data_IF_004247902678
#
_entry.id   IF_004247902678
#
_cell.length_a   1.000
_cell.length_b   1.000
_cell.length_c   1.000
_cell.angle_alpha   90.00
_cell.angle_beta   90.00
_cell.angle_gamma   90.00
#
_symmetry.space_group_name_H-M   'P 1'
#
loop_
_entity.id
_entity.type
_entity.pdbx_description
1 polymer ?
#
# COMPACT_ATOMS: atom_id res chain seq x y z
N UNK A 1 -17.51 25.53 17.45
CA UNK A 1 -18.54 24.67 19.25
C UNK A 1 -17.74 23.64 19.25
N UNK A 2 -16.43 24.11 20.20
CA UNK A 2 -15.22 23.07 20.75
C UNK A 2 -15.74 21.85 20.85
N UNK A 3 -16.59 21.01 21.24
CA UNK A 3 -17.20 20.10 21.28
C UNK A 3 -17.04 18.85 20.55
N UNK A 4 -17.50 19.92 19.13
CA UNK A 4 -17.56 19.47 17.97
C UNK A 4 -15.77 18.95 16.85
N UNK A 5 -15.33 19.99 17.41
CA UNK A 5 -13.64 19.97 16.88
C UNK A 5 -13.04 18.93 17.53
N UNK A 6 -13.07 18.53 18.75
CA UNK A 6 -12.48 17.41 19.43
C UNK A 6 -12.99 16.28 19.54
N UNK A 7 -13.71 16.28 18.68
CA UNK A 7 -14.95 14.72 18.57
C UNK A 7 -15.13 13.99 19.40
N UNK A 8 -15.71 14.85 20.89
CA UNK A 8 -16.54 14.52 22.03
C UNK A 8 -17.35 14.00 22.00
N UNK A 9 -18.32 14.93 20.90
CA UNK A 9 -19.60 14.27 20.37
C UNK A 9 -19.73 13.74 19.36
N UNK A 10 -18.85 13.19 18.42
CA UNK A 10 -18.62 12.42 18.20
C UNK A 10 -18.61 11.03 18.69
N UNK A 11 -17.96 11.05 19.74
CA UNK A 11 -17.72 9.38 20.34
C UNK A 11 -19.24 9.40 21.20
N UNK A 12 -20.03 10.37 21.75
CA UNK A 12 -20.89 9.80 22.57
C UNK A 12 -21.78 9.47 21.28
N UNK A 13 -21.96 10.13 20.03
CA UNK A 13 -23.15 9.64 19.10
C UNK A 13 -22.69 7.86 18.70
N UNK A 14 -21.69 8.04 18.70
CA UNK A 14 -21.07 6.57 18.17
C UNK A 14 -21.21 5.07 19.19
N UNK A 15 -21.45 5.82 20.55
CA UNK A 15 -21.98 4.98 21.50
C UNK A 15 -23.21 4.76 21.62
N UNK A 16 -24.05 5.60 21.66
CA UNK A 16 -25.27 5.71 21.93
C UNK A 16 -26.13 5.23 20.53
N UNK A 17 -25.77 5.64 19.31
CA UNK A 17 -26.10 5.07 17.83
C UNK A 17 -26.38 3.56 17.74
N UNK A 18 -25.71 2.83 17.94
CA UNK A 18 -26.21 1.26 18.11
C UNK A 18 -27.39 0.78 19.19
N UNK A 19 -27.66 1.78 20.14
CA UNK A 19 -28.62 1.35 21.11
C UNK A 19 -30.07 1.78 20.64
N UNK A 20 -30.02 2.82 19.47
CA UNK A 20 -31.38 2.89 18.87
C UNK A 20 -31.41 2.44 17.37
N UNK A 21 -32.55 1.73 17.65
CA UNK A 21 -32.58 0.84 16.27
C UNK A 21 -33.55 2.14 15.35
N UNK A 22 -32.81 2.74 14.72
CA UNK A 22 -33.37 3.91 13.84
C UNK A 22 -32.30 3.90 12.60
N UNK A 23 -32.75 4.56 11.00
CA UNK A 23 -32.07 4.76 10.34
C UNK A 23 -30.82 5.72 10.67
N UNK A 24 -29.26 5.26 10.51
CA UNK A 24 -28.05 5.87 10.80
C UNK A 24 -27.05 6.30 10.03
N UNK A 25 -26.76 6.94 9.89
CA UNK A 25 -25.74 7.45 8.61
C UNK A 25 -24.86 8.03 9.14
N UNK A 26 -23.50 7.50 9.01
CA UNK A 26 -22.08 8.22 9.29
C UNK A 26 -21.24 8.36 8.39
N UNK A 27 -21.49 10.45 8.15
CA UNK A 27 -21.05 10.93 7.09
C UNK A 27 -19.37 11.22 7.95
N UNK A 28 -18.58 10.61 7.15
CA UNK A 28 -17.27 10.73 7.74
C UNK A 28 -16.04 10.46 6.39
N UNK A 29 -15.43 11.56 6.10
CA UNK A 29 -14.16 11.12 4.78
C UNK A 29 -12.97 9.92 5.18
N UNK A 30 -12.14 10.58 6.45
CA UNK A 30 -11.30 9.63 6.51
C UNK A 30 -11.97 8.14 6.62
N UNK A 31 -12.82 8.15 7.67
CA UNK A 31 -13.43 7.03 8.34
C UNK A 31 -14.27 6.01 7.13
N UNK A 32 -14.61 6.79 6.26
CA UNK A 32 -15.51 5.89 5.04
C UNK A 32 -14.44 5.33 3.82
N UNK A 33 -13.12 6.36 3.99
CA UNK A 33 -12.53 6.01 2.57
C UNK A 33 -11.66 4.92 3.30
N UNK A 34 -10.83 4.47 4.80
CA UNK A 34 -10.17 3.55 5.12
C UNK A 34 -10.95 2.44 5.20
N UNK A 35 -10.37 1.27 4.88
CA UNK A 35 -11.48 -0.04 4.71
C UNK A 35 -11.74 -0.41 6.27
N UNK A 36 -10.44 -0.49 7.16
CA UNK A 36 -10.03 -0.71 8.16
C UNK A 36 -11.04 -0.10 9.38
N UNK A 37 -11.49 1.15 9.33
CA UNK A 37 -12.19 1.94 9.98
C UNK A 37 -13.57 1.42 9.58
N UNK A 38 -13.68 1.69 8.67
CA UNK A 38 -15.33 1.43 8.30
C UNK A 38 -15.97 -0.17 8.35
N UNK A 39 -14.62 -1.29 8.92
CA UNK A 39 -15.38 -2.51 8.96
C UNK A 39 -15.79 -1.98 10.91
N UNK A 40 -14.43 -1.26 11.30
CA UNK A 40 -14.76 -1.00 12.99
C UNK A 40 -15.67 -0.25 13.21
N UNK A 41 -16.00 0.61 12.64
CA UNK A 41 -17.41 1.65 12.68
C UNK A 41 -18.67 0.67 11.99
N UNK A 42 -18.62 0.19 11.38
CA UNK A 42 -19.64 -1.05 11.31
C UNK A 42 -19.89 -1.72 12.23
N UNK A 43 -18.78 -2.74 12.82
CA UNK A 43 -18.95 -3.71 13.10
C UNK A 43 -19.85 -3.25 15.15
N UNK A 44 -19.88 -2.17 15.58
CA UNK A 44 -20.31 -1.42 16.93
C UNK A 44 -22.29 -1.93 16.46
N UNK A 45 -22.35 -1.78 15.20
CA UNK A 45 -23.92 -2.21 15.06
C UNK A 45 -24.30 -3.52 14.65
N UNK A 46 -24.71 -4.41 15.52
CA UNK A 46 -25.32 -5.47 15.54
C UNK A 46 -25.99 -6.01 14.35
N UNK A 47 -25.65 -7.17 13.50
CA UNK A 47 -25.90 -7.56 12.37
C UNK A 47 -27.61 -8.36 12.36
N UNK A 48 -28.06 -8.58 14.04
CA UNK A 48 -29.34 -8.72 14.45
C UNK A 48 -29.98 -7.59 14.26
N UNK A 49 -30.24 -6.52 14.86
CA UNK A 49 -30.28 -5.44 14.63
C UNK A 49 -30.74 -4.51 13.75
N UNK A 50 -29.38 -4.41 12.79
CA UNK A 50 -29.41 -3.53 11.98
C UNK A 50 -28.63 -3.93 10.49
N UNK A 51 -29.32 -3.32 9.13
CA UNK A 51 -28.93 -3.98 8.00
C UNK A 51 -27.74 -3.06 8.12
N UNK A 52 -26.58 -3.43 7.51
CA UNK A 52 -25.13 -2.63 7.41
C UNK A 52 -25.02 -2.38 6.03
N UNK A 53 -24.65 -1.42 5.66
CA UNK A 53 -24.48 -1.14 3.98
C UNK A 53 -23.22 0.14 3.89
N UNK A 54 -22.19 -0.10 3.33
CA UNK A 54 -21.34 0.44 3.27
C UNK A 54 -21.41 1.31 1.81
N UNK A 55 -21.40 2.43 1.23
CA UNK A 55 -21.37 3.11 0.22
C UNK A 55 -20.47 4.06 0.16
N UNK A 56 -19.12 3.78 -0.70
CA UNK A 56 -18.14 4.31 -1.03
C UNK A 56 -18.13 5.13 -2.57
N UNK A 57 -18.43 6.50 -1.97
CA UNK A 57 -18.28 7.41 -2.87
C UNK A 57 -17.25 8.14 -3.68
N UNK A 58 -16.12 7.78 -4.11
CA UNK A 58 -15.29 8.49 -4.70
C UNK A 58 -15.41 9.28 -6.10
N UNK A 59 -15.37 10.44 -6.51
CA UNK A 59 -15.52 11.16 -7.34
C UNK A 59 -14.06 10.53 -8.40
N UNK A 60 -14.28 10.71 -9.23
CA UNK A 60 -12.98 10.74 -10.08
C UNK A 60 -11.97 12.02 -10.24
N UNK A 61 -10.69 11.73 -9.60
CA UNK A 61 -9.65 12.97 -10.07
C UNK A 61 -9.69 13.86 -11.04
N UNK A 62 -9.22 15.26 -10.87
CA UNK A 62 -9.30 15.49 -12.17
C UNK A 62 -8.13 14.58 -13.51
N UNK A 63 -7.95 15.24 -14.75
CA UNK A 63 -7.36 14.22 -15.63
C UNK A 63 -6.15 14.82 -15.45
N UNK A 64 -5.56 16.39 -15.04
CA UNK A 64 -4.08 16.46 -14.62
C UNK A 64 -3.94 15.83 -13.24
N UNK A 65 -4.22 15.46 -12.27
CA UNK A 65 -3.76 15.10 -11.55
C UNK A 65 -3.57 13.43 -11.71
N UNK A 66 -4.39 12.53 -12.39
CA UNK A 66 -4.45 11.22 -12.75
C UNK A 66 -3.18 11.27 -13.37
N UNK A 67 -2.81 11.98 -14.32
CA UNK A 67 -2.10 12.26 -15.46
C UNK A 67 -0.12 11.91 -14.81
N UNK A 68 -0.20 13.09 -14.10
CA UNK A 68 1.13 13.48 -12.97
C UNK A 68 0.90 12.33 -12.26
N UNK A 69 -0.12 12.12 -11.33
CA UNK A 69 0.61 10.33 -10.62
C UNK A 69 0.75 9.50 -11.48
N UNK A 70 -0.02 9.29 -12.75
CA UNK A 70 0.68 8.48 -13.46
C UNK A 70 2.53 8.21 -13.93
N UNK A 71 2.35 9.27 -14.56
CA UNK A 71 3.94 9.50 -15.00
C UNK A 71 5.20 9.31 -13.31
N UNK A 72 4.26 9.95 -12.29
CA UNK A 72 5.39 9.27 -10.86
C UNK A 72 5.95 8.05 -10.86
N UNK A 73 3.99 7.39 -10.81
CA UNK A 73 4.50 6.09 -10.46
C UNK A 73 5.12 5.13 -11.64
N UNK A 74 5.25 5.43 -12.86
CA UNK A 74 5.80 4.76 -13.77
C UNK A 74 6.93 5.38 -13.72
N UNK A 75 7.25 6.55 -13.09
CA UNK A 75 9.00 6.39 -13.21
C UNK A 75 9.36 5.82 -12.26
N UNK A 76 8.96 5.87 -10.75
CA UNK A 76 9.33 5.09 -10.12
C UNK A 76 9.16 3.45 -9.92
N UNK A 77 8.65 3.32 -10.26
CA UNK A 77 8.71 1.70 -10.94
C UNK A 77 9.71 1.08 -12.14
N UNK A 78 9.91 2.16 -13.03
CA UNK A 78 11.43 2.09 -14.37
C UNK A 78 12.34 2.42 -13.53
N UNK A 79 12.54 3.15 -12.60
CA UNK A 79 14.20 3.22 -11.74
C UNK A 79 14.38 2.15 -10.74
N UNK A 80 13.04 1.59 -10.15
CA UNK A 80 13.02 0.14 -9.39
C UNK A 80 13.40 -1.20 -10.40
N UNK A 81 13.00 -0.97 -11.69
CA UNK A 81 13.67 -2.38 -12.52
C UNK A 81 14.59 -2.23 -13.21
N UNK A 82 15.00 -0.90 -13.68
CA UNK A 82 16.31 -0.60 -14.02
C UNK A 82 17.32 -0.78 -13.34
N UNK A 83 17.07 -0.49 -12.00
CA UNK A 83 18.06 -0.68 -10.57
C UNK A 83 18.41 -2.05 -10.49
N UNK A 84 17.15 -2.74 -10.44
CA UNK A 84 17.13 -4.47 -10.19
C UNK A 84 18.07 -4.79 -11.31
N UNK A 85 17.74 -4.84 -12.51
CA UNK A 85 18.43 -4.99 -13.68
C UNK A 85 19.50 -4.81 -14.23
N UNK A 86 20.42 -3.51 -13.48
CA UNK A 86 22.03 -3.23 -13.32
C UNK A 86 22.45 -4.43 -12.11
N UNK A 87 21.97 -4.44 -10.84
CA UNK A 87 22.29 -5.33 -10.00
C UNK A 87 22.47 -6.93 -10.64
N UNK A 88 21.53 -7.32 -11.16
CA UNK A 88 21.13 -8.77 -11.74
C UNK A 88 22.60 -8.96 -12.60
N UNK A 89 22.72 -7.62 -14.05
CA UNK A 89 23.63 -7.39 -14.48
C UNK A 89 25.25 -7.72 -14.50
N UNK A 90 25.79 -7.33 -13.00
CA UNK A 90 26.76 -6.78 -12.33
C UNK A 90 27.31 -8.19 -11.95
N UNK A 91 26.06 -8.59 -11.30
CA UNK A 91 26.13 -9.75 -10.02
C UNK A 91 26.32 -10.90 -11.68
N UNK A 92 26.25 -10.86 -12.81
CA UNK A 92 26.36 -12.29 -13.91
C UNK A 92 27.78 -11.98 -14.46
N UNK A 93 28.04 -10.58 -14.68
CA UNK A 93 29.43 -10.21 -14.78
C UNK A 93 30.58 -10.26 -13.78
N UNK A 94 30.52 -10.23 -12.72
CA UNK A 94 30.97 -10.59 -11.91
C UNK A 94 31.29 -12.37 -11.71
N UNK A 95 30.18 -13.25 -11.69
CA UNK A 95 30.24 -14.33 -11.58
C UNK A 95 30.81 -15.10 -12.72
N UNK A 96 31.14 -14.61 -14.09
CA UNK A 96 31.38 -14.92 -15.20
C UNK A 96 33.39 -14.32 -15.17
N UNK A 97 33.44 -13.38 -14.67
CA UNK A 97 34.97 -13.61 -14.54
C UNK A 97 35.30 -13.69 -13.67
N UNK A 98 35.07 -13.93 -12.56
CA UNK A 98 35.55 -15.06 -11.18
C UNK A 98 35.47 -16.66 -11.87
N UNK A 99 34.60 -17.23 -12.72
CA UNK A 99 34.77 -18.22 -13.40
C UNK A 99 35.88 -18.67 -13.92
N UNK A 100 36.21 -17.03 -15.08
CA UNK A 100 37.47 -17.28 -15.94
C UNK A 100 38.28 -17.28 -15.22
N UNK A 101 38.99 -16.83 -14.51
CA UNK A 101 39.88 -16.27 -13.27
C UNK A 101 40.22 -17.57 -12.38
N UNK A 102 39.55 -18.45 -12.37
CA UNK A 102 39.39 -19.64 -11.44
C UNK A 102 39.71 -20.73 -12.30
N UNK A 103 39.22 -20.80 -13.74
CA UNK A 103 39.66 -21.61 -14.97
C UNK A 103 41.46 -20.96 -15.16
N UNK A 104 41.75 -19.85 -14.91
CA UNK A 104 42.87 -19.60 -15.52
C UNK A 104 43.95 -20.26 -14.78
N UNK A 105 43.54 -19.75 -13.49
CA UNK A 105 44.28 -20.45 -12.60
C UNK A 105 44.68 -21.75 -12.09
N UNK A 106 43.43 -22.57 -12.38
CA UNK A 106 43.76 -23.84 -12.55
C UNK A 106 44.74 -24.88 -13.57
N UNK A 107 44.38 -23.77 -15.25
CA UNK A 107 45.22 -24.30 -16.48
C UNK A 107 47.05 -23.78 -16.11
N UNK A 108 47.09 -23.04 -14.94
CA UNK A 108 48.55 -22.19 -14.44
C UNK A 108 49.52 -23.96 -13.36
N UNK A 109 48.35 -23.92 -12.59
CA UNK A 109 48.44 -24.77 -11.99
C UNK A 109 49.26 -26.51 -12.19
N UNK A 110 48.29 -26.69 -13.53
CA UNK A 110 48.57 -27.77 -13.93
C UNK A 110 49.74 -27.49 -15.22
N UNK A 111 50.04 -26.69 -15.57
CA UNK A 111 51.75 -26.33 -16.10
C UNK A 111 52.62 -26.58 -14.84
N UNK A 112 52.65 -25.92 -13.61
CA UNK A 112 53.88 -25.85 -13.23
C UNK A 112 53.59 -27.46 -12.38
N UNK A 113 53.20 -28.01 -11.91
CA UNK A 113 53.26 -29.42 -12.09
C UNK A 113 53.71 -30.56 -13.07
N UNK A 114 53.95 -30.24 -14.12
CA UNK A 114 54.32 -31.19 -15.20
C UNK A 114 55.67 -30.52 -15.97
#
# INVERSE_FOLDING_TARGET
>A
VRELDDGSVKRVIHAAAPLQTRNYVVMEVKGNLMKGDRKEATARFPSSLFKKTAQVIVGDPSLDFKRKTNEMVLKAKQDQSDAEFKAKKAEEMRKKLMEKRAKELEKAKKKAEK
#
